data_IF_541232772997
#
_entry.id   IF_541232772997
#
_cell.length_a   1.000
_cell.length_b   1.000
_cell.length_c   1.000
_cell.angle_alpha   90.00
_cell.angle_beta   90.00
_cell.angle_gamma   90.00
#
_symmetry.space_group_name_H-M   'P 1'
#
loop_
_entity.id
_entity.type
_entity.pdbx_description
1 polymer ?
#
# COMPACT_ATOMS: atom_id res chain seq x y z
N UNK A 1 -7.38 33.39 3.85
CA UNK A 1 -7.77 32.52 3.66
C UNK A 1 -7.45 31.08 2.84
N UNK A 2 -5.96 30.76 2.06
CA UNK A 2 -6.13 30.29 1.08
C UNK A 2 -6.09 28.65 1.29
N UNK A 3 -7.34 28.63 0.48
CA UNK A 3 -7.78 27.00 0.35
C UNK A 3 -6.73 26.79 -1.19
N UNK A 4 -6.10 25.33 -0.80
CA UNK A 4 -5.27 25.37 -1.94
C UNK A 4 -6.07 24.06 -2.26
N UNK A 5 -6.60 25.06 -3.19
CA UNK A 5 -7.57 24.22 -5.08
C UNK A 5 -6.93 23.21 -4.96
N UNK A 6 -6.52 21.76 -4.74
CA UNK A 6 -5.84 20.51 -4.97
C UNK A 6 -6.46 20.37 -6.57
N UNK A 7 -6.02 20.71 -7.67
CA UNK A 7 -7.04 19.89 -8.81
C UNK A 7 -6.50 18.68 -9.50
N UNK A 8 -7.52 17.68 -9.59
CA UNK A 8 -6.45 16.23 -10.21
C UNK A 8 -7.08 16.11 -11.61
N UNK A 9 -5.85 16.89 -12.53
CA UNK A 9 -6.24 17.01 -14.20
C UNK A 9 -4.65 16.44 -14.52
N UNK A 10 -3.89 15.92 -13.96
CA UNK A 10 -2.35 15.78 -14.90
C UNK A 10 -1.76 14.26 -14.19
N UNK A 11 -1.29 13.17 -14.83
CA UNK A 11 -0.54 12.19 -14.70
C UNK A 11 -0.42 10.96 -14.66
N UNK A 12 -0.77 10.35 -15.81
CA UNK A 12 -0.83 9.17 -16.39
C UNK A 12 0.52 8.74 -16.49
N UNK A 13 1.52 9.60 -16.30
CA UNK A 13 3.12 9.04 -16.08
C UNK A 13 3.84 9.68 -15.75
N UNK A 14 3.07 10.85 -14.75
CA UNK A 14 4.41 11.89 -13.69
C UNK A 14 4.81 11.37 -12.54
N UNK A 15 4.22 9.94 -11.64
CA UNK A 15 4.23 9.92 -10.48
C UNK A 15 5.27 8.92 -10.35
N UNK A 16 6.12 8.31 -11.75
CA UNK A 16 7.49 7.14 -11.21
C UNK A 16 8.29 7.87 -11.86
N UNK A 17 8.47 9.19 -12.94
CA UNK A 17 8.97 9.74 -13.57
C UNK A 17 10.10 10.77 -12.49
N UNK A 18 9.54 10.37 -10.96
CA UNK A 18 10.66 10.90 -9.98
C UNK A 18 10.36 10.22 -8.83
N UNK A 19 10.74 8.67 -9.23
CA UNK A 19 10.95 8.25 -8.19
C UNK A 19 13.10 7.91 -7.97
N UNK A 20 13.39 8.08 -7.10
CA UNK A 20 15.02 8.45 -6.78
C UNK A 20 15.15 6.81 -6.26
N UNK A 21 16.40 6.64 -5.82
CA UNK A 21 16.68 4.85 -5.64
C UNK A 21 16.79 4.36 -4.94
N UNK A 22 15.76 4.87 -3.49
CA UNK A 22 15.54 4.71 -2.59
C UNK A 22 13.53 3.62 -2.57
N UNK A 23 13.30 4.77 -3.56
CA UNK A 23 12.30 4.11 -4.10
C UNK A 23 11.86 3.54 -5.16
N UNK A 24 12.97 2.88 -5.71
CA UNK A 24 13.12 2.09 -7.06
C UNK A 24 13.71 0.87 -6.35
N UNK A 25 14.09 1.00 -5.43
CA UNK A 25 15.05 0.01 -4.35
C UNK A 25 13.90 -0.56 -3.65
N UNK A 26 12.61 0.12 -2.95
CA UNK A 26 11.70 -0.19 -2.10
C UNK A 26 10.08 -1.02 -3.15
N UNK A 27 10.25 -0.59 -4.50
CA UNK A 27 9.19 -0.85 -5.12
C UNK A 27 10.04 -2.43 -5.78
N UNK A 28 11.35 -2.49 -6.28
CA UNK A 28 11.85 -3.90 -6.69
C UNK A 28 11.28 -5.06 -5.72
N UNK A 29 11.74 -4.58 -4.59
CA UNK A 29 11.58 -5.47 -3.11
C UNK A 29 9.94 -5.79 -2.71
N UNK A 30 9.50 -4.55 -3.06
CA UNK A 30 8.12 -5.34 -2.87
C UNK A 30 7.38 -5.55 -3.88
N UNK A 31 7.79 -5.22 -5.44
CA UNK A 31 7.06 -6.54 -6.62
C UNK A 31 7.32 -7.77 -5.78
N UNK A 32 8.98 -8.26 -5.68
CA UNK A 32 8.55 -9.73 -5.29
C UNK A 32 7.95 -10.11 -3.74
N UNK A 33 7.49 -9.36 -3.02
CA UNK A 33 6.62 -9.60 -1.80
C UNK A 33 5.50 -10.12 -2.04
N UNK A 34 5.13 -8.86 -3.54
CA UNK A 34 3.48 -8.87 -3.99
C UNK A 34 2.88 -10.13 -4.93
N UNK A 35 3.93 -10.57 -5.18
CA UNK A 35 3.56 -12.09 -6.03
C UNK A 35 3.25 -12.79 -5.07
N UNK A 36 4.11 -12.92 -4.04
CA UNK A 36 3.56 -14.00 -3.41
C UNK A 36 2.09 -13.97 -2.12
N UNK A 37 1.53 -12.85 -2.07
CA UNK A 37 0.49 -12.67 -1.91
C UNK A 37 -0.88 -13.77 -2.06
N UNK A 38 -1.50 -14.07 -1.25
CA UNK A 38 -2.60 -14.57 -1.21
C UNK A 38 -3.56 -13.91 -1.48
N UNK A 39 -4.37 -14.01 -2.10
CA UNK A 39 -6.11 -12.88 -2.61
C UNK A 39 -6.39 -12.36 -1.73
N UNK A 40 -6.63 -12.70 0.23
CA UNK A 40 -7.08 -12.40 0.85
C UNK A 40 -6.08 -11.11 1.81
N UNK A 41 -4.63 -11.46 1.32
CA UNK A 41 -3.27 -10.76 1.50
C UNK A 41 -3.36 -9.43 0.66
N UNK A 42 -3.77 -9.91 -0.06
CA UNK A 42 -3.60 -8.99 -1.04
C UNK A 42 -4.85 -7.59 -0.99
N UNK A 43 -6.06 -8.17 -0.46
CA UNK A 43 -6.97 -7.04 0.05
C UNK A 43 -6.66 -5.88 0.80
N UNK A 44 -6.11 -6.95 1.84
CA UNK A 44 -5.75 -6.61 3.28
C UNK A 44 -4.67 -5.34 3.32
N UNK A 45 -3.71 -5.67 2.17
CA UNK A 45 -2.54 -5.31 1.46
C UNK A 45 -3.02 -3.63 1.11
N UNK A 46 -3.78 -3.96 -0.21
CA UNK A 46 -4.41 -2.58 -0.68
C UNK A 46 -4.80 -1.79 0.24
N UNK A 47 -6.31 -2.79 1.16
CA UNK A 47 -6.29 -1.36 1.95
C UNK A 47 -5.96 -0.56 3.19
N UNK A 48 -4.86 -1.34 3.30
CA UNK A 48 -3.60 -0.79 4.25
C UNK A 48 -2.92 0.27 4.00
N UNK A 49 -2.61 -0.20 2.20
CA UNK A 49 -1.69 1.07 1.64
C UNK A 49 -2.47 2.28 1.30
N UNK A 50 -3.61 2.14 0.75
CA UNK A 50 -4.87 3.19 0.76
C UNK A 50 -4.99 4.04 1.87
N UNK A 51 -4.76 3.65 3.00
CA UNK A 51 -5.09 4.03 4.35
C UNK A 51 -3.84 4.65 5.20
N UNK A 52 -2.58 3.98 4.84
CA UNK A 52 -1.08 3.87 5.81
C UNK A 52 -1.62 3.93 7.45
N UNK A 53 -2.58 3.99 7.75
CA UNK A 53 -2.80 3.44 9.50
C UNK A 53 -4.36 3.08 9.48
N UNK A 54 -4.43 2.16 9.91
CA UNK A 54 -6.18 2.04 10.72
C UNK A 54 -5.76 1.49 11.96
N UNK A 55 -7.03 2.16 12.56
CA UNK A 55 -7.46 1.20 13.78
C UNK A 55 -7.91 -0.09 13.74
N UNK A 56 -7.71 -1.17 14.97
CA UNK A 56 -7.81 -2.39 14.84
C UNK A 56 -9.57 -2.57 14.58
N UNK A 57 -9.98 -2.01 15.21
CA UNK A 57 -11.35 -2.14 15.26
C UNK A 57 -12.22 -1.61 14.12
N UNK A 58 -12.02 -0.45 13.17
CA UNK A 58 -12.10 -0.08 12.18
C UNK A 58 -11.74 -0.81 11.19
N UNK A 59 -10.47 -1.60 11.36
CA UNK A 59 -9.62 -2.37 10.37
C UNK A 59 -10.54 -3.73 10.17
N UNK A 60 -11.14 -4.51 11.65
CA UNK A 60 -11.53 -5.63 11.51
C UNK A 60 -13.30 -5.52 11.01
N UNK A 61 -14.10 -4.46 11.46
CA UNK A 61 -15.30 -4.40 10.90
C UNK A 61 -15.09 -3.99 9.46
N UNK A 62 -14.38 -3.13 8.98
CA UNK A 62 -14.34 -3.60 7.19
C UNK A 62 -13.83 -4.72 6.78
N UNK A 63 -12.90 -5.47 7.23
CA UNK A 63 -12.18 -6.91 6.70
C UNK A 63 -13.22 -7.81 6.39
N UNK A 64 -14.27 -7.95 7.92
CA UNK A 64 -15.32 -8.67 7.82
C UNK A 64 -16.67 -8.23 6.89
N UNK A 65 -17.35 -7.33 6.89
CA UNK A 65 -18.07 -7.00 6.31
C UNK A 65 -17.99 -6.08 5.01
N UNK A 66 -17.50 -6.24 4.47
CA UNK A 66 -17.31 -4.74 3.51
C UNK A 66 -16.16 -5.90 2.19
N UNK A 67 -15.17 -6.49 3.04
CA UNK A 67 -14.58 -7.33 2.19
C UNK A 67 -14.60 -9.06 1.80
N UNK A 68 -14.95 -9.83 2.92
CA UNK A 68 -15.42 -10.68 2.81
C UNK A 68 -14.80 -11.67 3.94
N UNK A 69 -13.57 -10.99 4.82
CA UNK A 69 -12.48 -11.86 5.02
C UNK A 69 -12.75 -12.33 6.41
N UNK A 70 -13.35 -13.97 7.09
CA UNK A 70 -13.61 -14.43 8.18
C UNK A 70 -12.57 -13.41 9.60
N UNK A 71 -11.14 -13.93 9.27
CA UNK A 71 -9.64 -13.49 10.45
C UNK A 71 -9.25 -12.61 9.55
N UNK A 72 -9.26 -11.30 9.74
CA UNK A 72 -8.67 -10.58 9.45
C UNK A 72 -6.98 -10.45 9.94
N UNK A 73 -7.15 -10.26 11.49
CA UNK A 73 -6.22 -10.39 12.48
C UNK A 73 -4.86 -11.74 12.01
N UNK A 74 -5.12 -12.22 11.93
CA UNK A 74 -4.32 -13.77 11.24
C UNK A 74 -3.78 -12.99 9.77
N UNK A 75 -5.20 -12.52 8.89
CA UNK A 75 -4.13 -12.16 7.68
C UNK A 75 -3.37 -11.13 8.12
N UNK A 76 -3.70 -10.10 8.78
CA UNK A 76 -2.55 -8.61 9.09
C UNK A 76 -1.38 -9.61 9.86
N UNK A 77 -1.43 -10.65 10.73
CA UNK A 77 -0.26 -10.92 11.11
C UNK A 77 0.86 -11.73 10.12
N UNK A 78 0.56 -12.18 9.26
CA UNK A 78 1.01 -13.22 8.19
C UNK A 78 1.77 -11.65 6.98
N UNK A 79 0.85 -10.53 6.69
CA UNK A 79 1.72 -9.14 6.08
C UNK A 79 2.35 -8.73 7.22
N UNK A 80 2.30 -8.47 8.48
CA UNK A 80 3.48 -8.32 9.51
C UNK A 80 4.68 -9.08 9.66
N UNK A 81 4.66 -10.51 9.25
CA UNK A 81 5.74 -11.50 9.23
C UNK A 81 6.52 -11.02 7.87
N UNK A 82 5.58 -11.05 7.01
CA UNK A 82 5.98 -10.30 5.51
C UNK A 82 6.90 -8.61 5.57
N UNK A 83 6.87 -8.25 6.95
CA UNK A 83 7.43 -6.88 6.91
C UNK A 83 6.81 -5.80 5.73
N UNK A 84 5.27 -5.91 5.52
CA UNK A 84 4.96 -4.92 3.98
C UNK A 84 3.62 -4.11 5.60
N UNK A 85 3.26 -4.59 6.92
CA UNK A 85 2.64 -3.92 7.75
C UNK A 85 3.76 -3.56 9.31
N UNK A 86 3.23 -2.96 10.19
CA UNK A 86 3.40 -2.86 11.38
C UNK A 86 2.48 -2.76 12.42
N UNK A 87 2.40 -3.40 13.84
CA UNK A 87 1.50 -3.04 14.41
C UNK A 87 1.93 -1.88 15.65
N UNK A 88 1.14 -1.08 15.57
CA UNK A 88 0.93 -0.17 16.94
C UNK A 88 0.25 -0.18 17.55
N UNK A 89 0.34 0.57 18.62
CA UNK A 89 -0.77 0.32 20.10
C UNK A 89 -2.50 0.76 19.81
N UNK A 90 -3.13 -0.83 19.13
CA UNK A 90 -4.56 -1.16 18.59
C UNK A 90 -4.91 -0.43 17.17
N UNK A 91 -3.29 -0.40 16.38
CA UNK A 91 -3.73 0.28 14.72
C UNK A 91 -2.49 -0.54 14.06
N UNK A 92 -2.97 -1.05 12.73
CA UNK A 92 -1.98 -1.47 11.92
C UNK A 92 -1.90 -0.33 10.92
N UNK A 93 -0.22 0.01 10.68
CA UNK A 93 0.30 0.72 9.70
C UNK A 93 1.21 0.10 8.67
N UNK A 94 1.25 0.76 7.23
CA UNK A 94 1.86 0.13 6.65
C UNK A 94 3.04 0.66 6.71
N UNK A 95 4.42 -0.28 6.33
CA UNK A 95 5.33 -0.56 7.08
C UNK A 95 6.35 0.55 6.45
N UNK A 96 7.06 1.55 7.21
CA UNK A 96 7.37 2.52 7.16
C UNK A 96 8.22 2.48 6.32
N UNK A 97 9.27 1.37 5.48
CA UNK A 97 9.81 1.63 4.46
C UNK A 97 9.45 1.70 3.16
N UNK A 98 8.07 1.47 3.37
CA UNK A 98 6.55 1.56 1.67
C UNK A 98 6.50 2.89 2.02
N UNK A 99 6.57 4.07 3.03
CA UNK A 99 5.36 4.84 3.07
C UNK A 99 5.95 6.13 2.58
N UNK A 100 7.59 6.30 1.51
CA UNK A 100 8.20 7.47 1.14
C UNK A 100 7.22 6.93 -0.32
N UNK A 101 7.47 5.43 -0.99
CA UNK A 101 7.18 5.18 -2.06
C UNK A 101 5.47 5.39 -2.17
N UNK A 102 4.76 5.32 -1.09
CA UNK A 102 3.35 5.49 -1.37
C UNK A 102 2.91 6.48 -1.35
N UNK A 103 3.99 7.71 -0.99
CA UNK A 103 3.50 9.49 -0.94
C UNK A 103 3.59 9.47 -2.41
N UNK A 104 4.96 8.99 -3.29
CA UNK A 104 4.76 9.32 -4.73
C UNK A 104 4.19 8.68 -5.67
N UNK A 105 3.61 7.39 -5.29
CA UNK A 105 3.11 6.43 -6.42
C UNK A 105 1.54 6.74 -6.03
N UNK A 106 0.78 7.08 -4.80
CA UNK A 106 -0.14 7.22 -4.69
C UNK A 106 -1.54 6.30 -4.35
N UNK A 107 -2.39 5.66 -4.81
CA UNK A 107 -3.31 4.95 -4.55
C UNK A 107 -2.84 3.21 -4.41
N UNK A 108 -3.22 2.07 -4.50
CA UNK A 108 -2.91 0.66 -4.64
C UNK A 108 -2.87 0.70 -5.97
N UNK A 109 -4.38 1.43 -6.88
CA UNK A 109 -4.28 0.98 -8.16
C UNK A 109 -3.55 2.11 -9.01
N UNK A 110 -2.89 2.83 -8.48
CA UNK A 110 -1.86 3.35 -9.75
C UNK A 110 -0.28 2.35 -9.28
N UNK A 111 -0.29 1.73 -7.73
CA UNK A 111 1.11 0.80 -7.50
C UNK A 111 0.95 -0.22 -8.56
N UNK A 112 -0.05 -1.37 -8.91
CA UNK A 112 -0.40 -1.59 -9.54
C UNK A 112 0.55 -1.44 -10.85
N UNK A 113 -0.47 -0.21 -11.22
CA UNK A 113 0.40 0.05 -13.24
C UNK A 113 1.64 0.08 -13.03
N UNK A 114 2.32 0.49 -11.72
CA UNK A 114 3.98 0.82 -11.71
C UNK A 114 4.53 -0.60 -11.52
N UNK A 115 4.13 -1.45 -11.27
CA UNK A 115 4.89 -2.94 -10.69
C UNK A 115 4.32 -3.81 -12.50
N UNK A 116 3.31 -3.68 -12.91
CA UNK A 116 3.32 -4.16 -14.05
C UNK A 116 3.99 -3.54 -15.40
N UNK A 117 4.79 -2.72 -15.30
CA UNK A 117 5.74 -1.96 -15.93
C UNK A 117 7.42 -2.69 -15.87
N UNK A 118 7.76 -2.95 -16.90
CA UNK A 118 9.11 -3.67 -16.84
C UNK A 118 9.79 -2.37 -16.42
N UNK A 119 10.58 -3.33 -15.44
CA UNK A 119 11.73 -2.15 -14.53
C UNK A 119 13.13 -1.27 -15.37
N UNK A 120 13.31 -1.54 -16.60
CA UNK A 120 14.38 -0.77 -17.41
C UNK A 120 13.40 0.02 -18.01
N UNK A 121 12.05 0.36 -17.73
CA UNK A 121 11.22 1.42 -18.11
C UNK A 121 10.60 2.42 -16.93
N UNK A 122 11.24 2.33 -15.76
CA UNK A 122 11.41 2.94 -14.63
C UNK A 122 12.40 3.79 -14.61
#
# INVERSE_FOLDING_TARGET
MLWCSWSPSTGRGAAVARLGREELEALRRLRSLISELTPEEHKVFSYIWDNISVGELLFEKDMVHIHGIRKPYLVAMRLRERGLIERGEGCYNLARWLRRLRMKVGRFEELLRVLERPLATL
#
